data_IF_762861232613
#
_entry.id   IF_762861232613
#
_cell.length_a   1.000
_cell.length_b   1.000
_cell.length_c   1.000
_cell.angle_alpha   90.00
_cell.angle_beta   90.00
_cell.angle_gamma   90.00
#
_symmetry.space_group_name_H-M   'P 1'
#
loop_
_entity.id
_entity.type
_entity.pdbx_description
1 polymer ?
#
# COMPACT_ATOMS: atom_id res chain seq x y z
N UNK A 1 6.63 -6.98 -11.88
CA UNK A 1 5.42 -7.61 -11.80
C UNK A 1 5.44 -7.23 -10.28
N UNK A 2 4.22 -7.66 -10.14
CA UNK A 2 3.60 -7.65 -8.74
C UNK A 2 2.57 -8.93 -8.74
N UNK A 3 3.02 -10.08 -7.47
CA UNK A 3 2.15 -11.20 -7.37
C UNK A 3 1.86 -10.81 -6.04
N UNK A 4 0.39 -10.93 -5.65
CA UNK A 4 -0.12 -10.68 -4.42
C UNK A 4 -1.80 -11.39 -3.92
N UNK A 5 -1.40 -11.70 -2.58
CA UNK A 5 -2.82 -11.90 -2.09
C UNK A 5 -3.24 -10.64 -1.16
N UNK A 6 -4.62 -10.53 -0.67
CA UNK A 6 -5.40 -9.41 0.43
C UNK A 6 -6.64 -10.55 0.63
N UNK A 7 -6.86 -10.15 1.98
CA UNK A 7 -7.76 -10.49 2.46
C UNK A 7 -7.82 -8.93 3.57
N UNK A 8 -8.99 -9.40 4.25
CA UNK A 8 -10.06 -8.87 4.95
C UNK A 8 -9.37 -8.80 6.03
N UNK A 9 -8.97 -8.18 7.33
CA UNK A 9 -8.58 -8.03 8.56
C UNK A 9 -9.67 -7.62 9.88
N UNK A 10 -9.55 -7.40 10.60
CA UNK A 10 -10.12 -6.77 11.70
C UNK A 10 -9.02 -5.99 12.91
N UNK A 11 -8.01 -5.90 12.72
CA UNK A 11 -6.93 -5.11 13.40
C UNK A 11 -5.65 -6.12 13.01
N UNK A 12 -4.70 -4.77 14.03
CA UNK A 12 -3.32 -5.27 13.91
C UNK A 12 -2.76 -6.60 14.37
N UNK A 13 -2.21 -7.06 13.56
CA UNK A 13 -1.28 -8.33 14.16
C UNK A 13 -0.75 -8.72 15.30
N UNK A 14 -0.59 -9.73 16.14
CA UNK A 14 -0.08 -9.73 17.44
C UNK A 14 1.83 -9.86 17.21
N UNK A 15 2.24 -8.47 17.67
CA UNK A 15 3.72 -8.09 17.31
C UNK A 15 4.86 -9.34 17.95
N UNK A 16 3.99 -10.19 19.04
CA UNK A 16 4.74 -11.46 19.84
C UNK A 16 5.00 -12.42 18.80
N UNK A 17 3.84 -12.56 17.70
CA UNK A 17 4.43 -13.64 17.11
C UNK A 17 4.94 -13.28 15.27
N UNK A 18 4.81 -11.79 15.48
CA UNK A 18 5.13 -11.39 13.84
C UNK A 18 5.82 -10.06 14.20
N UNK A 19 7.36 -10.45 14.17
CA UNK A 19 7.96 -8.96 14.03
C UNK A 19 7.84 -7.57 13.25
N UNK A 20 7.05 -6.75 13.99
CA UNK A 20 6.80 -5.19 13.38
C UNK A 20 8.11 -4.81 12.83
N UNK A 21 8.57 -4.76 11.37
CA UNK A 21 9.44 -4.09 10.67
C UNK A 21 9.62 -2.35 10.40
N UNK A 22 8.39 -1.98 9.89
CA UNK A 22 8.23 -0.95 9.58
C UNK A 22 6.88 -0.76 9.28
N UNK A 23 6.60 0.88 9.82
CA UNK A 23 5.41 1.47 9.74
C UNK A 23 5.45 2.66 8.95
N UNK A 24 4.14 2.90 7.76
CA UNK A 24 4.04 3.94 6.82
C UNK A 24 2.85 4.84 7.16
N UNK A 25 2.80 6.24 7.33
CA UNK A 25 1.94 6.82 7.29
C UNK A 25 1.70 7.48 5.28
N UNK A 26 0.04 6.43 4.77
CA UNK A 26 0.54 6.89 3.50
C UNK A 26 -0.59 7.85 3.16
N UNK A 27 -0.84 9.42 1.79
CA UNK A 27 -1.53 9.43 1.78
C UNK A 27 -1.94 9.12 0.18
N UNK A 28 -3.07 8.49 -0.05
CA UNK A 28 -3.18 8.60 -1.47
C UNK A 28 -4.46 9.16 -2.00
N UNK A 29 -4.51 9.05 -3.45
CA UNK A 29 -5.28 9.26 -4.47
C UNK A 29 -5.50 8.61 -5.57
N UNK A 30 -6.21 8.60 -6.01
CA UNK A 30 -6.27 8.01 -8.20
C UNK A 30 -6.71 9.15 -8.81
N UNK A 31 -6.20 9.34 -10.02
CA UNK A 31 -5.77 9.58 -11.07
C UNK A 31 -6.80 8.94 -11.96
N UNK A 32 -6.62 7.36 -11.88
CA UNK A 32 -7.61 6.50 -13.08
C UNK A 32 -7.13 5.17 -12.19
N UNK A 33 -8.97 4.81 -12.20
CA UNK A 33 -8.94 3.46 -11.80
C UNK A 33 -8.59 2.22 -12.40
N UNK A 34 -8.99 2.41 -13.41
CA UNK A 34 -8.64 1.18 -14.64
C UNK A 34 -8.01 1.82 -15.93
N UNK A 35 -6.69 1.72 -16.40
CA UNK A 35 -5.35 1.19 -15.91
C UNK A 35 -5.33 2.00 -14.13
N UNK A 36 -5.30 1.25 -13.14
CA UNK A 36 -4.95 2.29 -11.69
C UNK A 36 -3.63 3.09 -12.06
N UNK A 37 -4.13 4.79 -11.77
CA UNK A 37 -2.65 5.43 -11.86
C UNK A 37 -3.13 6.11 -10.57
N UNK A 38 -2.53 6.28 -9.93
CA UNK A 38 -2.27 6.59 -8.42
C UNK A 38 -1.14 7.21 -8.21
N UNK A 39 -1.13 8.57 -6.86
CA UNK A 39 -0.28 9.33 -6.41
C UNK A 39 -0.61 8.64 -5.05
N UNK A 40 1.11 8.76 -4.28
CA UNK A 40 0.93 8.09 -2.92
C UNK A 40 2.49 8.92 -2.21
N UNK A 41 1.90 9.63 -0.73
CA UNK A 41 3.03 9.77 -0.23
C UNK A 41 2.97 8.72 1.02
N UNK A 42 4.38 8.22 1.22
CA UNK A 42 4.45 7.41 1.89
C UNK A 42 5.32 8.22 3.14
N UNK A 43 5.30 8.00 4.14
CA UNK A 43 5.94 8.84 4.97
C UNK A 43 6.61 7.75 6.35
N UNK A 44 7.96 7.14 6.12
CA UNK A 44 8.85 6.00 7.16
C UNK A 44 8.45 6.53 8.37
N UNK A 45 7.99 6.10 9.40
CA UNK A 45 8.13 6.33 10.68
C UNK A 45 10.03 5.57 10.73
N UNK A 46 10.35 7.20 11.41
CA UNK A 46 11.69 7.57 11.73
C UNK A 46 12.33 7.32 10.97
N UNK A 47 11.98 7.06 9.40
CA UNK A 47 12.98 7.21 8.44
C UNK A 47 12.16 8.58 6.92
N UNK A 48 12.73 8.10 5.76
CA UNK A 48 12.47 9.24 4.78
C UNK A 48 11.07 9.41 4.33
N UNK A 49 10.53 10.73 3.70
CA UNK A 49 9.19 10.53 3.11
C UNK A 49 9.25 10.21 1.91
N UNK A 50 8.68 9.42 0.72
CA UNK A 50 8.99 9.49 -0.39
C UNK A 50 7.42 9.76 -1.03
N UNK A 51 7.44 10.33 -2.45
CA UNK A 51 6.21 10.76 -2.88
C UNK A 51 6.46 9.78 -4.34
N UNK A 52 5.39 9.41 -4.62
CA UNK A 52 5.08 8.07 -5.85
C UNK A 52 4.12 7.72 -6.66
N UNK A 53 4.63 8.39 -8.20
CA UNK A 53 3.19 7.97 -9.16
C UNK A 53 3.47 6.62 -9.71
N UNK A 54 2.17 5.79 -8.77
CA UNK A 54 2.33 4.28 -9.15
C UNK A 54 1.20 4.19 -10.41
N UNK A 55 1.82 2.93 -11.54
CA UNK A 55 0.93 2.10 -12.82
C UNK A 55 0.73 1.19 -12.18
N UNK A 56 -0.65 0.42 -12.31
CA UNK A 56 -1.35 -0.79 -12.23
C UNK A 56 -1.79 -1.42 -13.26
N UNK A 57 -1.35 -2.51 -13.96
CA UNK A 57 -1.86 -3.10 -15.08
C UNK A 57 -3.49 -4.13 -14.63
N UNK A 58 -3.63 -4.46 -15.26
CA UNK A 58 -5.08 -5.24 -15.07
C UNK A 58 -4.72 -6.90 -15.09
N UNK A 59 -5.40 -7.33 -13.98
CA UNK A 59 -4.83 -8.63 -13.29
C UNK A 59 -5.07 -8.42 -11.62
N UNK A 60 -5.95 -10.03 -11.67
CA UNK A 60 -6.16 -10.05 -9.74
C UNK A 60 -5.13 -10.82 -9.06
N UNK A 61 -3.75 -11.56 -9.58
CA UNK A 61 -3.38 -12.20 -8.19
C UNK A 61 -1.79 -11.45 -9.27
N UNK A 62 -1.73 -11.15 -10.37
CA UNK A 62 -0.41 -10.75 -11.04
C UNK A 62 -0.36 -9.82 -11.62
N UNK A 63 0.14 -8.54 -11.98
CA UNK A 63 -0.18 -7.60 -12.75
C UNK A 63 0.90 -6.92 -12.07
N UNK A 64 1.04 -6.26 -13.88
CA UNK A 64 2.64 -4.91 -14.49
C UNK A 64 2.10 -3.85 -12.92
N UNK A 65 3.32 -3.59 -12.77
CA UNK A 65 3.74 -2.18 -11.44
C UNK A 65 4.69 -1.39 -12.08
N UNK A 66 4.76 -0.18 -12.36
CA UNK A 66 5.88 0.53 -12.87
C UNK A 66 5.35 1.92 -11.43
N UNK A 67 6.77 2.58 -10.98
CA UNK A 67 6.46 3.24 -10.12
C UNK A 67 7.46 3.90 -9.95
N UNK A 68 7.54 5.73 -9.70
CA UNK A 68 8.56 6.20 -10.05
C UNK A 68 8.35 7.71 -8.75
N UNK A 69 9.29 8.15 -8.23
CA UNK A 69 9.25 8.80 -7.56
C UNK A 69 9.09 10.19 -8.13
N UNK A 70 8.32 11.45 -7.48
CA UNK A 70 7.97 12.50 -8.14
C UNK A 70 8.18 13.63 -7.28
N UNK A 71 8.33 14.98 -7.29
CA UNK A 71 8.75 16.09 -6.53
C UNK A 71 7.98 16.65 -6.07
N UNK A 72 7.67 17.19 -5.04
CA UNK A 72 6.46 18.01 -4.24
C UNK A 72 5.82 19.12 -4.89
N UNK A 73 6.19 19.50 -5.84
CA UNK A 73 5.07 20.20 -7.07
C UNK A 73 4.47 19.72 -7.69
N UNK A 74 5.10 18.58 -8.33
CA UNK A 74 4.12 17.69 -9.10
C UNK A 74 2.98 17.40 -8.14
N UNK A 75 3.76 16.32 -7.31
CA UNK A 75 2.43 16.02 -6.32
C UNK A 75 1.02 16.59 -6.09
N UNK A 76 1.63 17.84 -5.50
CA UNK A 76 0.65 19.17 -5.26
C UNK A 76 -0.12 19.26 -6.47
N UNK A 77 0.54 19.42 -7.81
CA UNK A 77 -0.25 19.24 -9.02
C UNK A 77 -1.00 18.31 -8.97
N UNK A 78 -0.77 17.15 -9.00
CA UNK A 78 -1.77 15.91 -9.69
C UNK A 78 -2.56 15.63 -8.29
N UNK A 79 -2.21 16.03 -6.94
CA UNK A 79 -3.33 16.22 -5.76
C UNK A 79 -4.84 16.95 -6.41
N UNK A 80 -4.42 18.19 -6.66
CA UNK A 80 -5.34 19.31 -7.02
C UNK A 80 -6.29 18.95 -8.44
N UNK A 81 -5.36 18.18 -9.40
CA UNK A 81 -5.99 17.82 -10.66
C UNK A 81 -6.89 16.65 -10.40
N UNK A 82 -6.75 15.60 -8.79
CA UNK A 82 -7.90 14.52 -8.52
C UNK A 82 -8.86 15.42 -7.83
N UNK A 83 -8.63 16.68 -7.00
CA UNK A 83 -10.27 17.81 -7.01
C UNK A 83 -10.83 17.11 -5.71
N UNK A 84 -9.99 15.86 -4.98
CA UNK A 84 -10.82 15.06 -3.73
C UNK A 84 -9.93 15.25 -3.13
N UNK A 85 -9.82 14.79 -1.32
CA UNK A 85 -9.32 14.58 -0.59
C UNK A 85 -8.66 13.11 -0.59
N UNK A 86 -7.09 13.12 -0.26
CA UNK A 86 -6.78 12.21 -0.42
C UNK A 86 -6.87 11.08 0.74
N UNK A 87 -6.70 10.02 0.22
CA UNK A 87 -7.32 8.41 1.47
C UNK A 87 -5.93 8.53 2.36
N UNK A 88 -6.29 8.53 3.54
CA UNK A 88 -5.06 8.20 4.79
C UNK A 88 -5.30 6.67 5.08
N UNK A 89 -3.86 6.42 4.98
CA UNK A 89 -3.56 4.96 5.41
C UNK A 89 -2.09 4.88 6.20
N UNK A 90 -2.43 3.77 7.10
CA UNK A 90 -1.84 3.69 8.01
C UNK A 90 -0.92 2.00 7.91
N UNK A 91 0.35 1.88 7.40
CA UNK A 91 0.60 0.77 6.91
C UNK A 91 1.79 -0.36 8.36
N UNK A 92 1.79 -1.45 8.51
CA UNK A 92 2.60 -1.73 9.42
C UNK A 92 2.36 -3.01 8.75
N UNK A 93 4.07 -3.52 8.72
CA UNK A 93 4.83 -4.81 7.73
C UNK A 93 5.11 -5.15 9.16
N UNK A 94 5.23 -6.74 8.83
CA UNK A 94 5.76 -7.79 9.84
C UNK A 94 6.54 -8.58 9.22
N UNK A 95 7.15 -9.21 9.28
CA UNK A 95 8.00 -10.67 8.37
C UNK A 95 7.34 -11.69 9.18
N UNK A 96 6.97 -12.63 8.27
CA UNK A 96 6.81 -14.00 8.44
C UNK A 96 7.78 -14.68 8.29
N UNK A 97 7.59 -16.12 8.92
CA UNK A 97 8.55 -17.12 9.03
C UNK A 97 9.01 -18.00 8.00
N UNK A 98 8.49 -17.95 6.70
CA UNK A 98 9.33 -18.20 5.25
C UNK A 98 9.74 -16.71 4.96
N UNK A 99 9.89 -15.88 5.85
CA UNK A 99 10.93 -14.39 4.70
C UNK A 99 10.16 -13.45 4.44
N UNK A 100 8.97 -13.61 4.46
CA UNK A 100 7.78 -13.12 3.38
C UNK A 100 7.45 -11.70 4.38
N UNK A 101 7.18 -11.04 3.71
CA UNK A 101 6.57 -9.83 4.45
C UNK A 101 4.80 -9.52 4.24
N UNK A 102 4.22 -9.23 5.91
CA UNK A 102 2.55 -9.53 5.60
C UNK A 102 2.55 -7.87 5.89
N UNK A 103 1.47 -7.06 4.98
CA UNK A 103 1.37 -5.55 5.00
C UNK A 103 0.07 -5.40 5.52
N UNK A 104 0.16 -5.26 7.00
CA UNK A 104 -1.47 -5.02 7.16
C UNK A 104 -1.75 -3.30 7.04
N UNK A 105 -2.89 -3.01 6.65
CA UNK A 105 -3.79 -1.80 6.07
C UNK A 105 -4.54 -0.79 7.18
N UNK A 106 -4.31 -0.07 7.64
CA UNK A 106 -5.93 0.79 8.26
C UNK A 106 -6.24 1.90 7.21
N UNK A 107 -7.07 1.50 6.58
CA UNK A 107 -7.68 2.73 6.09
C UNK A 107 -8.46 3.66 6.85
N UNK A 108 -8.35 4.88 6.09
CA UNK A 108 -9.27 6.21 7.45
C UNK A 108 -9.64 6.14 8.81
N UNK A 109 -8.07 5.88 9.78
CA UNK A 109 -8.18 4.93 10.77
C UNK A 109 -9.03 6.38 11.47
N UNK A 110 -9.76 5.82 12.82
CA UNK A 110 -10.71 6.92 13.68
C UNK A 110 -11.82 7.04 12.80
N UNK A 111 -12.13 7.03 11.52
CA UNK A 111 -13.31 7.44 11.14
C UNK A 111 -14.38 6.11 10.66
N UNK A 112 -16.15 6.28 10.86
CA UNK A 112 -16.77 5.61 10.67
C UNK A 112 -16.64 4.32 9.47
N UNK A 113 -16.08 5.62 8.33
CA UNK A 113 -15.67 4.56 6.85
C UNK A 113 -14.20 3.82 6.91
N UNK A 114 -13.70 3.31 8.56
CA UNK A 114 -12.51 3.10 8.62
C UNK A 114 -12.36 1.10 8.43
N UNK A 115 -11.69 0.38 7.91
CA UNK A 115 -11.12 -0.53 7.47
C UNK A 115 -9.73 -0.94 7.52
N UNK A 116 -9.73 -2.61 7.79
CA UNK A 116 -8.75 -2.87 7.76
C UNK A 116 -8.33 -4.50 6.56
N UNK A 117 -7.00 -4.20 6.36
CA UNK A 117 -6.96 -5.29 5.06
C UNK A 117 -5.60 -6.08 4.89
N UNK A 118 -5.01 -7.14 4.63
CA UNK A 118 -3.46 -7.69 4.74
C UNK A 118 -3.62 -8.14 3.31
N UNK A 119 -2.13 -7.65 3.14
CA UNK A 119 -1.24 -7.94 2.05
C UNK A 119 0.21 -9.22 1.73
N UNK A 120 0.34 -10.30 1.30
CA UNK A 120 1.31 -10.63 1.11
C UNK A 120 1.83 -10.87 -0.24
N UNK A 121 3.22 -10.46 -0.61
CA UNK A 121 3.51 -10.31 -1.78
C UNK A 121 4.55 -11.39 -2.18
N UNK A 122 4.29 -12.10 -3.34
CA UNK A 122 5.08 -13.48 -3.36
C UNK A 122 6.10 -13.08 -4.41
N UNK A 123 6.95 -14.33 -4.58
CA UNK A 123 8.04 -14.35 -5.40
C UNK A 123 7.23 -15.01 -7.09
N UNK A 124 6.42 -16.00 -6.73
CA UNK A 124 6.01 -16.30 -7.91
C UNK A 124 4.76 -16.98 -7.64
N UNK A 125 3.68 -16.87 -8.74
CA UNK A 125 2.37 -17.51 -8.71
C UNK A 125 2.31 -18.78 -8.06
N UNK A 126 3.25 -19.47 -8.57
CA UNK A 126 3.11 -20.96 -7.57
C UNK A 126 3.03 -20.87 -6.06
N UNK A 127 4.31 -19.89 -5.52
CA UNK A 127 3.97 -19.36 -4.10
C UNK A 127 2.45 -19.17 -3.45
N UNK A 128 2.54 -17.81 -4.36
CA UNK A 128 0.82 -17.69 -4.17
C UNK A 128 -0.87 -18.27 -4.02
N UNK A 129 -0.34 -19.34 -4.64
CA UNK A 129 -1.40 -20.25 -5.00
C UNK A 129 -0.80 -22.17 -3.86
N UNK A 130 0.15 -21.94 -2.79
CA UNK A 130 0.43 -22.94 -2.16
C UNK A 130 -0.63 -22.55 -1.26
#
# INVERSE_FOLDING_TARGET
>A
MEIERKWMVKSWPDETKFPLTETYQMDQGYISVRPTVRIRREALQGGRTALVLCFKGAGTLSREEIETEIDAALFAKLAHLIGKPLIQKERRSYRLPDGLTLEVNCVDKGLPTAFWYAEVEYRTEAQALA
#
